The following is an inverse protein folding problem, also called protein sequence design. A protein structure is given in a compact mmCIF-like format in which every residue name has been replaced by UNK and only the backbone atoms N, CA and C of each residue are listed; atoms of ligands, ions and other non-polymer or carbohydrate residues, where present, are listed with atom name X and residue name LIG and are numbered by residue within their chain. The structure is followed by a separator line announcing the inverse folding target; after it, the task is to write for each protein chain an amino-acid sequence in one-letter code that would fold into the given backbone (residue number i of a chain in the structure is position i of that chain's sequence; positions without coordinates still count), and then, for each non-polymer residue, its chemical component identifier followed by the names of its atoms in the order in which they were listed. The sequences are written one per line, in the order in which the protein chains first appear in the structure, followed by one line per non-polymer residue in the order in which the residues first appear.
data_IF_896504033091
#
_entry.id   IF_896504033091
#
_cell.length_a   1.000
_cell.length_b   1.000
_cell.length_c   1.000
_cell.angle_alpha   90.00
_cell.angle_beta   90.00
_cell.angle_gamma   90.00
#
_symmetry.space_group_name_H-M   'P 1'
#
loop_
_entity.id
_entity.type
_entity.pdbx_description
1 polymer ?
#
# COMPACT_ATOMS: atom_id res chain seq x y z
N UNK A 1 35.24 -61.28 -1.80
CA UNK A 1 33.70 -60.88 -2.45
C UNK A 1 32.96 -60.11 -1.09
N UNK A 2 33.36 -58.88 -1.63
CA UNK A 2 32.35 -57.75 -1.94
C UNK A 2 31.35 -57.66 -1.56
N UNK A 3 30.37 -57.12 -1.76
CA UNK A 3 29.22 -56.50 -1.69
C UNK A 3 28.68 -56.94 -0.66
N UNK A 4 27.85 -56.87 0.74
CA UNK A 4 26.80 -55.14 0.28
C UNK A 4 26.99 -54.57 1.31
N UNK A 5 27.40 -53.32 0.79
CA UNK A 5 27.59 -51.99 1.78
C UNK A 5 25.82 -50.93 0.92
N UNK A 6 24.85 -51.30 1.77
CA UNK A 6 23.98 -49.99 0.90
C UNK A 6 22.83 -49.73 2.10
N UNK A 7 22.56 -48.87 2.86
CA UNK A 7 21.27 -48.14 2.78
C UNK A 7 21.17 -47.87 4.35
N UNK A 8 21.52 -47.28 4.78
CA UNK A 8 20.94 -46.68 6.22
C UNK A 8 21.42 -44.94 6.20
N UNK A 9 19.78 -44.76 5.05
CA UNK A 9 19.29 -43.65 4.45
C UNK A 9 18.89 -42.65 5.92
N UNK A 10 19.90 -41.55 6.19
CA UNK A 10 19.29 -40.85 7.15
C UNK A 10 18.03 -40.06 7.34
N UNK A 11 16.66 -40.41 7.78
CA UNK A 11 15.73 -39.26 7.99
C UNK A 11 16.11 -38.09 8.32
N UNK A 12 16.86 -37.30 7.22
CA UNK A 12 16.24 -35.64 7.87
C UNK A 12 14.95 -35.53 8.35
N UNK A 13 14.38 -35.33 8.66
CA UNK A 13 13.10 -34.68 9.07
C UNK A 13 13.00 -33.30 9.02
N UNK A 14 12.73 -32.90 7.64
CA UNK A 14 12.50 -31.31 7.56
C UNK A 14 11.68 -31.26 8.52
N UNK A 15 11.61 -30.88 9.99
CA UNK A 15 10.64 -29.89 10.58
C UNK A 15 10.60 -28.26 10.16
N UNK A 16 9.50 -28.24 9.99
CA UNK A 16 9.22 -26.69 9.24
C UNK A 16 9.82 -25.75 10.35
N UNK A 17 10.51 -25.23 9.78
CA UNK A 17 11.64 -24.13 10.89
C UNK A 17 10.30 -22.93 11.64
N UNK A 18 9.68 -23.29 12.73
CA UNK A 18 8.96 -22.56 13.01
C UNK A 18 9.53 -20.64 13.49
N UNK A 19 10.07 -20.88 12.18
CA UNK A 19 10.53 -18.53 12.60
C UNK A 19 9.65 -18.21 13.70
N UNK A 20 10.68 -18.28 14.53
CA UNK A 20 10.38 -17.29 15.56
C UNK A 20 10.02 -16.06 16.07
N UNK A 21 8.63 -15.29 15.81
CA UNK A 21 8.37 -14.07 15.64
C UNK A 21 9.36 -12.73 15.58
N UNK A 22 9.81 -12.35 14.64
CA UNK A 22 10.74 -11.10 14.86
C UNK A 22 10.80 -10.21 16.01
N UNK A 23 11.75 -10.23 17.10
CA UNK A 23 11.65 -9.07 17.63
C UNK A 23 12.44 -7.79 17.61
N UNK A 24 11.93 -7.07 18.39
CA UNK A 24 12.42 -5.61 17.91
C UNK A 24 13.84 -5.50 18.05
N UNK A 25 14.47 -6.24 18.34
CA UNK A 25 15.73 -6.41 18.41
C UNK A 25 16.41 -6.91 17.20
N UNK A 26 15.96 -7.46 16.05
CA UNK A 26 15.80 -8.17 14.61
C UNK A 26 15.79 -7.11 13.77
N UNK A 27 15.22 -5.84 14.01
CA UNK A 27 14.90 -4.74 13.16
C UNK A 27 15.85 -4.12 12.30
N UNK A 28 16.91 -4.83 11.60
CA UNK A 28 18.23 -4.07 11.49
C UNK A 28 18.05 -3.48 9.58
N UNK A 29 16.58 -3.58 9.04
CA UNK A 29 16.23 -3.26 7.66
C UNK A 29 14.97 -2.86 7.37
N UNK A 30 14.70 -2.27 6.66
CA UNK A 30 13.38 -1.68 5.95
C UNK A 30 12.21 -2.60 5.71
N UNK A 31 12.96 -3.83 5.36
CA UNK A 31 12.61 -4.84 4.49
C UNK A 31 12.39 -5.80 5.87
N UNK A 32 12.99 -5.98 7.01
CA UNK A 32 13.35 -6.79 7.93
C UNK A 32 11.68 -6.15 9.23
N UNK A 33 11.56 -5.06 8.16
CA UNK A 33 10.43 -4.28 9.37
C UNK A 33 9.02 -4.81 8.91
N UNK A 34 9.26 -4.00 6.92
CA UNK A 34 8.11 -4.70 6.69
C UNK A 34 7.66 -6.04 6.61
N UNK A 35 8.62 -7.10 6.68
CA UNK A 35 8.26 -8.56 6.83
C UNK A 35 7.63 -8.80 8.74
N UNK A 36 7.90 -7.68 9.17
CA UNK A 36 7.25 -8.21 10.65
C UNK A 36 6.20 -7.62 10.17
N UNK A 37 5.87 -6.44 9.75
CA UNK A 37 4.48 -5.73 9.56
C UNK A 37 4.00 -6.81 9.30
N UNK A 38 3.99 -7.86 7.93
CA UNK A 38 3.30 -8.78 7.15
C UNK A 38 2.56 -9.52 8.25
N UNK A 39 3.49 -10.27 9.14
CA UNK A 39 3.23 -10.79 10.50
C UNK A 39 2.23 -10.55 11.41
N UNK A 40 2.52 -9.56 11.65
CA UNK A 40 2.21 -8.87 12.93
C UNK A 40 0.46 -9.31 13.00
N UNK A 41 -0.13 -9.08 12.23
CA UNK A 41 -1.93 -9.65 12.56
C UNK A 41 -2.14 -10.95 13.35
N UNK A 42 -0.92 -11.92 13.29
CA UNK A 42 -0.94 -13.70 13.68
C UNK A 42 -0.52 -13.27 15.32
N UNK A 43 -0.10 -12.11 15.69
CA UNK A 43 -0.03 -12.18 17.08
C UNK A 43 0.08 -10.77 17.53
N UNK A 44 -0.76 -9.48 17.27
CA UNK A 44 -0.25 -7.92 17.46
C UNK A 44 0.42 -8.27 18.68
N UNK A 45 1.60 -6.69 18.70
CA UNK A 45 2.02 -6.49 19.85
C UNK A 45 2.32 -4.73 19.99
N UNK A 46 1.03 -3.89 20.05
CA UNK A 46 1.41 -2.53 20.07
C UNK A 46 2.99 -2.10 19.91
N UNK A 47 2.99 -3.00 21.59
CA UNK A 47 4.33 -1.85 22.26
C UNK A 47 5.78 -2.31 21.67
N UNK A 48 5.89 -3.07 20.73
CA UNK A 48 7.19 -3.26 19.94
C UNK A 48 6.81 -2.26 18.61
N UNK A 49 5.29 -1.86 18.54
CA UNK A 49 5.30 -0.70 17.28
C UNK A 49 6.51 0.50 17.33
N UNK A 50 6.37 1.29 18.03
CA UNK A 50 7.31 2.70 18.47
C UNK A 50 8.36 2.18 18.15
N UNK A 51 8.98 0.85 18.69
CA UNK A 51 10.58 0.51 18.55
C UNK A 51 10.87 0.03 16.93
N UNK A 52 9.32 -0.29 16.45
CA UNK A 52 9.62 -0.91 14.82
C UNK A 52 9.61 0.54 13.98
N UNK A 53 9.31 1.69 14.44
CA UNK A 53 8.70 3.30 13.77
C UNK A 53 10.47 3.83 13.87
N UNK A 54 11.16 3.85 15.44
CA UNK A 54 12.19 4.32 15.80
C UNK A 54 13.71 3.45 14.59
N UNK A 55 13.47 2.49 14.56
CA UNK A 55 14.00 1.76 13.50
C UNK A 55 13.96 1.83 11.54
N UNK A 56 13.19 2.34 11.61
CA UNK A 56 12.52 3.24 9.80
C UNK A 56 12.99 4.01 10.27
N UNK A 57 12.81 4.92 11.37
CA UNK A 57 13.58 6.24 11.21
C UNK A 57 15.29 7.03 11.20
N UNK A 58 15.75 5.91 11.52
CA UNK A 58 17.36 5.49 11.72
C UNK A 58 17.35 4.82 10.85
N UNK A 59 17.25 4.40 10.12
CA UNK A 59 17.14 3.54 8.67
C UNK A 59 16.83 4.37 7.25
N UNK A 60 16.31 5.78 7.53
CA UNK A 60 15.73 6.64 6.87
C UNK A 60 14.78 6.77 5.66
N UNK A 61 14.07 5.19 6.10
CA UNK A 61 13.36 5.16 5.77
C UNK A 61 11.57 5.88 5.59
N UNK A 62 11.49 6.46 6.18
CA UNK A 62 10.64 7.79 6.07
C UNK A 62 10.77 8.86 6.20
N UNK A 63 12.00 9.05 5.30
CA UNK A 63 12.66 10.24 4.36
C UNK A 63 12.00 10.91 2.92
N UNK A 64 11.35 9.76 2.48
CA UNK A 64 10.21 9.98 1.30
C UNK A 64 8.48 9.51 1.79
N UNK A 65 8.00 10.76 1.91
CA UNK A 65 6.53 10.34 2.30
C UNK A 65 5.62 9.42 0.73
N UNK A 66 6.27 9.71 -0.17
CA UNK A 66 5.33 9.04 -1.06
C UNK A 66 5.64 7.79 -1.06
N UNK A 67 6.79 7.08 -0.83
CA UNK A 67 7.23 5.82 -0.58
C UNK A 67 6.74 5.01 1.07
N UNK A 68 6.21 5.83 1.66
CA UNK A 68 6.06 5.29 3.65
C UNK A 68 4.90 5.32 3.39
N UNK A 69 3.73 5.29 2.69
CA UNK A 69 2.36 4.84 2.71
C UNK A 69 2.49 3.91 3.65
N UNK A 70 2.64 2.59 3.41
CA UNK A 70 2.42 1.07 4.39
C UNK A 70 2.65 1.32 5.66
N UNK A 71 3.77 2.60 5.68
CA UNK A 71 4.18 2.23 7.84
C UNK A 71 2.92 3.47 8.12
N UNK A 72 2.45 4.63 7.40
CA UNK A 72 1.42 5.73 7.55
C UNK A 72 0.38 4.44 7.99
N UNK A 73 0.12 3.87 7.23
CA UNK A 73 -1.30 2.98 6.83
C UNK A 73 -0.85 2.05 8.72
N UNK A 74 -0.14 1.66 8.95
CA UNK A 74 0.18 0.60 9.67
C UNK A 74 0.32 1.23 11.36
N UNK A 75 0.57 2.21 11.30
CA UNK A 75 0.84 2.79 12.58
C UNK A 75 -0.76 3.61 13.15
N UNK A 76 -1.50 4.03 11.74
CA UNK A 76 -2.63 4.50 12.41
C UNK A 76 -3.31 3.20 12.46
N UNK A 77 -3.60 2.05 11.50
CA UNK A 77 -4.75 0.66 11.92
C UNK A 77 -4.10 0.36 13.51
N UNK A 78 -2.40 0.83 13.89
CA UNK A 78 -2.22 0.11 15.29
C UNK A 78 -2.83 1.41 16.44
N UNK A 79 -3.11 2.57 15.80
CA UNK A 79 -3.33 3.43 16.76
C UNK A 79 -5.19 3.67 16.47
N UNK A 80 -6.11 3.39 15.86
CA UNK A 80 -7.25 3.36 15.75
C UNK A 80 -7.82 1.72 16.43
N UNK A 81 -7.06 0.89 16.45
CA UNK A 81 -7.13 -0.45 17.38
C UNK A 81 -6.88 -0.41 18.79
N UNK A 82 -6.63 0.53 19.28
CA UNK A 82 -5.39 0.47 20.66
C UNK A 82 -5.86 1.75 21.67
N UNK A 83 -7.61 2.11 21.63
CA UNK A 83 -8.13 3.36 21.57
C UNK A 83 -7.45 3.59 23.08
N UNK A 84 -7.25 2.97 23.80
CA UNK A 84 -6.79 3.15 25.57
C UNK A 84 -5.48 3.70 25.41
N UNK A 85 -5.04 2.88 24.80
CA UNK A 85 -3.04 2.54 24.86
C UNK A 85 -2.80 3.94 23.96
N UNK A 86 -3.47 4.33 23.23
CA UNK A 86 -3.29 5.23 21.61
C UNK A 86 -2.35 6.63 21.96
N UNK A 87 -2.31 6.99 22.93
CA UNK A 87 -1.72 8.13 23.26
C UNK A 87 -0.32 7.87 23.91
N UNK A 88 -0.19 6.63 24.87
CA UNK A 88 1.03 6.16 25.17
C UNK A 88 1.86 5.69 24.23
N UNK A 89 0.93 5.04 23.06
CA UNK A 89 2.23 4.88 21.91
C UNK A 89 2.58 5.32 20.98
N UNK A 90 1.57 6.97 20.79
CA UNK A 90 1.86 8.02 20.00
C UNK A 90 3.35 8.62 20.60
N UNK A 91 3.14 8.47 21.80
CA UNK A 91 4.09 9.46 22.82
C UNK A 91 5.59 8.91 22.96
N UNK A 92 5.41 7.48 22.64
CA UNK A 92 7.20 6.72 22.64
C UNK A 92 7.45 6.84 20.96
N UNK A 93 6.65 6.89 20.62
CA UNK A 93 6.80 6.76 18.82
C UNK A 93 7.45 8.27 17.85
N UNK A 94 7.46 9.36 19.36
CA UNK A 94 6.94 10.69 18.62
C UNK A 94 9.13 10.54 19.18
N UNK A 95 9.76 9.48 19.93
CA UNK A 95 10.96 9.34 19.95
C UNK A 95 12.02 9.04 18.69
N UNK A 96 11.31 9.40 17.19
CA UNK A 96 11.77 9.00 15.97
C UNK A 96 12.82 10.28 15.44
N UNK A 97 13.19 10.58 14.57
CA UNK A 97 13.99 11.63 14.43
C UNK A 97 13.19 12.95 14.17
N UNK A 98 13.50 14.10 14.45
CA UNK A 98 12.72 15.21 14.22
C UNK A 98 11.44 15.03 13.01
N UNK A 99 12.90 15.11 11.54
CA UNK A 99 12.02 15.29 10.62
C UNK A 99 11.03 14.18 9.68
N UNK A 100 10.86 13.30 10.71
CA UNK A 100 10.30 11.93 10.50
C UNK A 100 8.73 11.95 11.37
N UNK A 101 8.59 12.78 11.94
CA UNK A 101 7.38 13.59 12.80
C UNK A 101 6.54 13.10 11.87
N UNK A 102 6.11 13.64 10.71
CA UNK A 102 5.31 13.98 9.55
C UNK A 102 4.45 12.28 10.11
N UNK A 103 4.80 11.41 9.94
CA UNK A 103 4.01 9.98 9.72
C UNK A 103 3.05 9.50 10.75
N UNK A 104 3.32 10.48 12.26
CA UNK A 104 2.90 10.28 13.50
C UNK A 104 2.06 11.52 12.88
N UNK A 105 1.69 12.31 12.73
CA UNK A 105 0.43 13.56 12.35
C UNK A 105 -0.20 12.63 11.18
N UNK A 106 0.05 12.04 10.34
CA UNK A 106 -1.14 11.75 9.34
C UNK A 106 -1.66 10.11 10.01
N UNK A 107 -0.26 9.52 10.75
CA UNK A 107 -1.49 8.08 11.41
C UNK A 107 -2.37 8.66 12.55
N UNK A 108 -1.95 9.52 13.05
CA UNK A 108 -3.45 10.15 13.83
C UNK A 108 -4.61 10.30 13.20
N UNK A 109 -4.65 11.18 12.29
CA UNK A 109 -5.19 11.88 11.00
C UNK A 109 -6.02 10.76 10.28
N UNK A 110 -5.83 9.46 10.07
CA UNK A 110 -6.00 8.50 9.54
C UNK A 110 -6.60 7.20 10.35
N UNK A 111 -6.16 7.23 11.78
CA UNK A 111 -6.34 5.94 12.48
C UNK A 111 -8.14 6.24 12.76
N UNK A 112 -8.95 6.61 12.20
CA UNK A 112 -10.28 6.62 12.56
C UNK A 112 -10.53 6.84 14.08
N UNK A 113 -9.71 7.00 14.66
CA UNK A 113 -10.50 7.40 16.41
C UNK A 113 -11.63 8.64 16.13
N UNK A 114 -12.49 8.21 16.74
CA UNK A 114 -13.36 9.28 16.93
C UNK A 114 -12.73 10.79 17.72
N UNK A 115 -11.94 10.66 18.03
CA UNK A 115 -11.02 11.65 18.84
C UNK A 115 -9.60 12.44 17.92
N UNK A 116 -9.39 11.82 17.07
CA UNK A 116 -8.16 12.07 16.40
C UNK A 116 -7.49 13.44 16.92
N UNK A 117 -8.60 14.79 16.74
CA UNK A 117 -8.09 16.12 16.31
C UNK A 117 -7.63 16.29 17.50
N UNK A 118 -8.11 15.66 18.93
CA UNK A 118 -7.58 16.30 19.74
C UNK A 118 -6.64 15.62 20.78
N UNK A 119 -6.13 14.08 20.13
CA UNK A 119 -5.21 13.42 20.11
C UNK A 119 -3.66 14.38 19.30
N UNK A 120 -4.14 14.85 18.28
CA UNK A 120 -3.11 15.58 17.48
C UNK A 120 -3.01 17.02 17.88
N UNK A 121 -3.78 17.42 18.19
CA UNK A 121 -3.62 18.84 19.27
C UNK A 121 -2.85 18.63 20.59
N UNK A 122 -3.53 17.43 21.07
CA UNK A 122 -2.32 17.30 22.49
C UNK A 122 -0.92 17.22 22.42
N UNK A 123 -0.66 16.41 21.02
CA UNK A 123 0.98 16.47 21.39
C UNK A 123 1.44 17.26 19.99
N UNK A 124 0.61 18.17 19.86
CA UNK A 124 1.05 19.56 18.48
C UNK A 124 2.59 20.07 19.19
N UNK A 125 2.59 20.53 20.46
CA UNK A 125 3.67 21.41 21.20
C UNK A 125 5.00 20.29 20.79
N UNK A 126 5.02 19.02 20.72
CA UNK A 126 6.14 17.83 20.15
C UNK A 126 6.52 17.91 19.35
N UNK A 127 5.94 18.54 18.12
CA UNK A 127 5.97 18.18 16.51
C UNK A 127 6.18 20.08 15.76
N UNK A 128 6.66 20.87 16.77
CA UNK A 128 6.58 22.17 16.16
C UNK A 128 6.99 22.52 14.89
N UNK A 129 8.16 21.37 13.91
CA UNK A 129 8.18 21.49 12.13
C UNK A 129 7.13 20.83 11.69
N UNK A 130 6.06 20.70 12.45
CA UNK A 130 4.66 20.61 11.59
C UNK A 130 3.86 20.88 11.95
N UNK A 131 4.15 21.99 12.26
CA UNK A 131 2.82 23.14 12.57
C UNK A 131 1.62 23.26 12.03
N UNK A 132 2.31 23.44 10.43
CA UNK A 132 1.52 23.77 8.88
C UNK A 132 0.64 22.37 8.95
N UNK A 133 1.21 21.21 8.85
CA UNK A 133 0.40 20.00 8.49
C UNK A 133 -0.65 19.94 9.31
N UNK A 134 -0.14 19.82 11.25
CA UNK A 134 -1.36 19.39 12.14
C UNK A 134 -2.48 20.77 11.61
N UNK A 135 -2.19 21.91 11.35
CA UNK A 135 -3.61 22.80 11.29
C UNK A 135 -3.73 22.71 9.78
N UNK A 136 -3.53 22.22 8.97
CA UNK A 136 -4.54 21.46 7.75
C UNK A 136 -5.22 20.21 7.80
N UNK A 137 -5.03 19.32 8.57
CA UNK A 137 -5.51 18.18 9.15
C UNK A 137 -6.81 18.84 10.33
N UNK A 138 -6.38 19.32 11.00
CA UNK A 138 -7.47 19.94 12.22
C UNK A 138 -8.40 21.09 11.82
N UNK A 139 -7.92 21.99 10.45
CA UNK A 139 -8.50 22.86 9.95
C UNK A 139 -9.87 22.12 8.57
N UNK A 140 -9.29 20.98 8.30
CA UNK A 140 -10.18 20.21 7.29
C UNK A 140 -9.84 20.73 6.12
N UNK A 141 -8.77 20.95 5.84
CA UNK A 141 -7.81 21.43 4.42
C UNK A 141 -7.03 20.52 4.05
N UNK A 142 -6.87 19.36 4.98
CA UNK A 142 -6.35 18.06 4.09
C UNK A 142 -7.09 16.83 4.86
N UNK A 143 -7.44 15.97 3.94
CA UNK A 143 -8.22 15.24 3.67
C UNK A 143 -7.57 13.81 4.47
N UNK A 144 -8.47 13.17 5.27
CA UNK A 144 -8.51 12.23 5.96
C UNK A 144 -8.76 11.02 5.71
N UNK A 145 -8.45 9.64 6.03
CA UNK A 145 -8.65 8.12 5.36
C UNK A 145 -10.51 7.76 4.78
N UNK A 146 -11.46 8.13 5.95
CA UNK A 146 -12.79 8.50 5.53
C UNK A 146 -13.11 9.02 4.55
N UNK A 147 -12.23 9.85 4.15
CA UNK A 147 -12.89 11.10 2.76
C UNK A 147 -12.07 10.25 1.48
N UNK A 148 -11.31 8.96 1.44
CA UNK A 148 -11.09 8.20 0.43
C UNK A 148 -12.32 8.37 -0.69
N UNK A 149 -12.25 9.23 -2.25
CA UNK A 149 -13.34 9.16 -2.71
C UNK A 149 -12.87 8.46 -4.18
N UNK A 150 -13.16 7.10 -4.42
CA UNK A 150 -12.68 6.34 -5.57
C UNK A 150 -14.46 6.70 -6.47
N UNK A 151 -14.19 7.50 -7.69
CA UNK A 151 -14.56 7.56 -8.76
C UNK A 151 -14.87 7.13 -10.06
N UNK A 152 -15.99 6.36 -10.21
CA UNK A 152 -16.43 5.08 -11.22
C UNK A 152 -15.67 5.40 -12.75
N UNK A 153 -15.29 5.01 -13.21
CA UNK A 153 -15.09 5.31 -14.86
C UNK A 153 -16.35 5.63 -15.30
N UNK A 154 -15.70 6.94 -16.24
CA UNK A 154 -16.85 7.57 -17.00
C UNK A 154 -17.20 6.58 -18.28
N UNK A 155 -18.56 6.96 -18.34
CA UNK A 155 -19.39 5.97 -19.61
C UNK A 155 -19.10 6.69 -20.39
N UNK A 156 -19.33 6.37 -21.39
CA UNK A 156 -18.94 6.51 -22.84
C UNK A 156 -19.64 7.96 -23.23
N UNK A 157 -20.50 8.04 -22.78
CA UNK A 157 -21.30 9.36 -23.25
C UNK A 157 -20.91 10.71 -22.12
N UNK A 158 -20.79 10.23 -20.89
CA UNK A 158 -20.00 11.21 -19.80
C UNK A 158 -18.81 11.95 -20.69
N UNK A 159 -17.80 11.14 -20.91
CA UNK A 159 -16.66 11.02 -21.96
C UNK A 159 -16.85 12.31 -22.63
N UNK A 160 -17.79 12.49 -23.50
CA UNK A 160 -18.52 13.54 -24.53
C UNK A 160 -18.90 14.95 -23.85
N UNK A 161 -19.48 14.39 -22.93
CA UNK A 161 -19.89 15.81 -22.28
C UNK A 161 -18.88 16.57 -21.61
N UNK A 162 -17.47 15.90 -20.95
CA UNK A 162 -16.53 16.30 -20.46
C UNK A 162 -15.47 17.38 -21.48
N UNK A 163 -15.52 17.28 -22.89
CA UNK A 163 -15.16 17.44 -23.86
C UNK A 163 -15.58 18.91 -23.44
N UNK A 164 -17.15 19.69 -23.44
CA UNK A 164 -17.98 20.17 -23.75
C UNK A 164 -17.73 21.48 -22.81
N UNK A 165 -16.68 21.65 -22.08
CA UNK A 165 -16.23 22.11 -21.11
C UNK A 165 -17.54 22.92 -20.12
N UNK A 166 -18.23 22.38 -19.58
CA UNK A 166 -19.50 23.18 -18.59
C UNK A 166 -18.94 24.24 -17.32
N UNK A 167 -17.30 24.03 -17.18
CA UNK A 167 -16.64 24.88 -16.54
C UNK A 167 -16.33 26.19 -16.64
N UNK A 168 -16.87 26.58 -17.47
CA UNK A 168 -16.74 28.00 -17.96
C UNK A 168 -18.11 28.51 -17.71
N UNK A 169 -19.19 27.85 -17.04
CA UNK A 169 -20.41 28.65 -17.48
C UNK A 169 -20.75 28.80 -15.72
N UNK A 170 -20.51 27.83 -14.95
CA UNK A 170 -21.19 27.28 -13.32
C UNK A 170 -19.60 28.09 -12.26
N UNK A 171 -18.30 28.40 -12.85
CA UNK A 171 -17.47 28.39 -11.51
C UNK A 171 -17.67 27.54 -10.62
N UNK A 172 -15.83 27.31 -10.11
CA UNK A 172 -15.69 26.08 -9.09
C UNK A 172 -16.30 26.07 -7.89
N UNK A 173 -17.64 25.22 -7.53
CA UNK A 173 -17.97 25.01 -6.25
C UNK A 173 -16.81 24.39 -5.52
N UNK A 174 -16.63 25.22 -4.06
CA UNK A 174 -15.81 24.89 -2.97
C UNK A 174 -16.48 23.33 -2.51
N UNK A 175 -14.83 22.80 -3.38
CA UNK A 175 -14.95 21.42 -2.96
C UNK A 175 -14.56 20.75 -1.76
N UNK A 176 -14.99 20.23 -0.82
CA UNK A 176 -14.24 19.55 0.50
C UNK A 176 -12.61 19.11 -0.16
N UNK A 177 -12.06 19.37 0.84
CA UNK A 177 -11.11 17.72 0.74
C UNK A 177 -11.32 16.46 0.33
N UNK A 178 -11.12 16.38 -0.60
CA UNK A 178 -11.11 14.60 -0.85
C UNK A 178 -9.79 13.89 -0.83
N UNK A 179 -9.53 12.79 -0.34
CA UNK A 179 -8.25 12.11 -0.29
C UNK A 179 -8.66 11.22 -2.26
N UNK A 180 -7.44 11.20 -2.71
CA UNK A 180 -7.85 10.93 -4.36
C UNK A 180 -7.13 9.72 -4.23
N UNK A 181 -7.25 8.66 -4.87
CA UNK A 181 -6.65 7.10 -5.20
C UNK A 181 -4.92 7.71 -5.77
N UNK A 182 -3.99 6.88 -5.08
CA UNK A 182 -2.44 6.99 -5.76
C UNK A 182 -2.05 6.02 -4.77
N UNK A 183 -0.77 5.41 -5.56
CA UNK A 183 -0.01 4.88 -5.05
C UNK A 183 0.23 4.80 -3.75
N UNK A 184 0.59 5.80 -3.28
CA UNK A 184 0.63 6.11 -1.69
C UNK A 184 -0.29 5.32 -0.93
N UNK A 185 -1.67 5.72 -1.38
CA UNK A 185 -2.91 5.71 -0.66
C UNK A 185 -3.00 3.92 -0.68
N UNK A 186 -2.67 3.48 -1.85
CA UNK A 186 -2.65 1.84 -2.24
C UNK A 186 -2.04 1.46 -1.05
N UNK A 187 -0.99 1.98 -0.64
CA UNK A 187 0.01 1.48 0.60
C UNK A 187 -0.67 1.50 1.72
N UNK A 188 -1.17 2.92 1.64
CA UNK A 188 -1.71 3.07 3.65
C UNK A 188 -3.09 2.43 3.56
N UNK A 189 -3.67 2.25 2.64
CA UNK A 189 -4.85 0.93 3.08
C UNK A 189 -4.04 -0.58 3.29
N UNK A 190 -3.18 -0.89 2.40
CA UNK A 190 -2.19 -1.89 2.58
C UNK A 190 -1.60 -2.54 4.49
N UNK A 191 -1.13 -1.03 4.70
CA UNK A 191 -0.66 -1.16 6.00
C UNK A 191 -1.72 -1.08 7.09
N UNK A 192 -2.71 -0.42 6.74
CA UNK A 192 -3.79 -0.35 7.97
C UNK A 192 -4.32 -1.85 7.73
N UNK A 193 -4.57 -2.69 7.05
CA UNK A 193 -4.90 -4.05 6.69
C UNK A 193 -4.06 -4.74 7.74
N UNK A 194 -3.09 -4.90 7.09
CA UNK A 194 -1.73 -5.22 8.33
C UNK A 194 -2.03 -5.08 9.65
N UNK A 195 -2.36 -3.97 9.80
CA UNK A 195 -2.13 -3.82 11.37
C UNK A 195 -3.55 -4.40 12.08
N UNK A 196 -4.43 -4.51 11.39
CA UNK A 196 -5.63 -4.63 11.83
C UNK A 196 -6.54 -5.82 11.18
N UNK A 197 -6.53 -6.00 10.14
CA UNK A 197 -7.36 -7.20 9.52
C UNK A 197 -8.89 -6.60 8.93
N UNK A 198 -9.12 -5.31 9.00
CA UNK A 198 -9.88 -4.82 8.63
C UNK A 198 -10.41 -5.05 7.55
N UNK A 199 -11.62 -5.49 6.97
CA UNK A 199 -11.70 -5.62 5.95
C UNK A 199 -12.00 -4.01 4.82
N UNK A 200 -12.42 -3.30 5.55
CA UNK A 200 -12.78 -2.08 4.92
C UNK A 200 -11.49 -1.75 3.90
N UNK A 201 -10.14 -1.65 4.57
CA UNK A 201 -9.17 -1.18 3.33
C UNK A 201 -9.13 -2.08 2.41
N UNK A 202 -9.19 -3.13 2.49
CA UNK A 202 -9.68 -3.92 1.68
C UNK A 202 -10.84 -3.74 0.27
N UNK A 203 -11.81 -3.38 0.91
CA UNK A 203 -12.97 -3.08 0.18
C UNK A 203 -12.80 -1.56 -0.47
N UNK A 204 -12.00 -0.65 -0.15
CA UNK A 204 -11.21 0.19 -0.87
C UNK A 204 -10.33 0.28 -1.91
N UNK A 205 -9.53 -0.95 -2.27
CA UNK A 205 -8.56 -1.65 -3.04
C UNK A 205 -9.81 -2.20 -3.79
N UNK A 206 -10.36 -2.82 -3.56
CA UNK A 206 -11.20 -3.78 -4.90
C UNK A 206 -12.48 -2.06 -5.74
N UNK A 207 -12.67 -1.55 -4.84
CA UNK A 207 -13.01 -0.46 -5.78
C UNK A 207 -12.76 0.18 -6.74
N UNK A 208 -11.11 0.32 -6.86
CA UNK A 208 -10.34 0.91 -7.74
C UNK A 208 -10.27 -0.37 -8.87
N UNK A 209 -10.55 -1.67 -8.93
CA UNK A 209 -10.47 -2.67 -9.81
C UNK A 209 -11.31 -2.60 -11.19
N UNK A 210 -11.92 -1.59 -11.17
CA UNK A 210 -12.93 -1.54 -12.44
C UNK A 210 -11.82 -0.60 -13.10
N UNK A 211 -10.79 0.19 -12.86
CA UNK A 211 -10.06 0.73 -13.48
C UNK A 211 -8.28 0.08 -14.26
N UNK A 212 -8.67 -0.87 -13.31
CA UNK A 212 -7.60 -2.16 -14.25
C UNK A 212 -7.76 -2.38 -15.92
N UNK A 213 -9.07 -2.07 -16.47
CA UNK A 213 -9.42 -1.95 -18.12
C UNK A 213 -10.05 -0.83 -18.36
N UNK A 214 -9.46 0.32 -17.94
CA UNK A 214 -9.69 2.00 -17.93
C UNK A 214 -8.28 2.30 -18.98
N UNK A 215 -8.63 1.45 -20.07
CA UNK A 215 -8.02 2.53 -21.05
C UNK A 215 -7.58 3.56 -21.83
N UNK A 216 -8.64 4.24 -21.46
CA UNK A 216 -8.50 5.98 -21.37
C UNK A 216 -7.79 7.08 -20.92
N UNK A 217 -7.13 6.50 -19.53
CA UNK A 217 -7.09 6.87 -18.54
C UNK A 217 -5.73 6.09 -18.12
N UNK A 218 -4.10 7.06 -18.27
CA UNK A 218 -2.84 6.46 -17.58
C UNK A 218 -3.17 5.67 -16.09
N UNK A 219 -3.40 7.16 -15.73
CA UNK A 219 -2.90 6.80 -13.81
C UNK A 219 -4.22 6.68 -13.23
N UNK A 220 -5.36 5.89 -13.45
CA UNK A 220 -6.39 5.61 -13.45
C UNK A 220 -5.91 3.91 -13.99
N UNK A 221 -6.05 3.58 -14.90
CA UNK A 221 -5.09 2.57 -15.69
C UNK A 221 -3.89 1.61 -14.77
N UNK A 222 -2.86 2.64 -14.43
CA UNK A 222 -1.55 2.33 -13.50
C UNK A 222 -2.62 1.73 -11.95
N UNK A 223 -2.83 2.68 -11.17
CA UNK A 223 -4.00 2.22 -9.96
C UNK A 223 -4.73 1.12 -10.32
N UNK A 224 -5.64 0.97 -11.09
CA UNK A 224 -6.39 -0.38 -10.88
C UNK A 224 -5.76 -1.45 -10.94
N UNK A 225 -4.57 -1.47 -12.04
CA UNK A 225 -3.28 -2.76 -12.30
C UNK A 225 -2.70 -2.65 -11.53
N UNK A 226 -2.09 -1.92 -10.52
CA UNK A 226 -1.59 -2.00 -9.19
C UNK A 226 -2.63 -2.56 -7.96
N UNK A 227 -3.58 -2.36 -8.20
CA UNK A 227 -4.83 -2.77 -7.06
C UNK A 227 -5.14 -4.58 -7.42
N UNK A 228 -4.97 -4.82 -8.30
CA UNK A 228 -5.06 -5.98 -9.21
C UNK A 228 -4.08 -6.58 -8.27
N UNK A 229 -2.84 -6.41 -8.95
CA UNK A 229 -1.89 -7.10 -8.73
C UNK A 229 -1.20 -7.34 -6.93
N UNK A 230 -1.59 -6.35 -6.49
CA UNK A 230 -1.33 -6.37 -4.93
C UNK A 230 -2.19 -7.43 -4.13
N UNK A 231 -3.40 -7.13 -4.60
CA UNK A 231 -4.26 -8.17 -4.60
C UNK A 231 -4.14 -9.78 -4.62
N UNK A 232 -3.89 -9.62 -5.58
CA UNK A 232 -3.31 -11.34 -6.29
C UNK A 232 -1.78 -11.64 -5.52
N UNK A 233 -1.10 -11.00 -5.02
CA UNK A 233 0.07 -11.35 -4.88
C UNK A 233 0.15 -11.41 -2.94
N UNK A 234 -0.64 -10.68 -2.90
CA UNK A 234 -1.02 -10.75 -0.99
C UNK A 234 -1.83 -12.17 -0.54
N UNK A 235 -2.91 -12.27 -1.40
CA UNK A 235 -3.93 -12.81 -0.92
C UNK A 235 -3.14 -14.82 -1.61
N UNK A 236 -2.01 -14.71 -2.31
CA UNK A 236 -1.50 -16.01 -2.62
C UNK A 236 -0.66 -17.00 -0.92
N UNK A 237 -0.78 -15.77 -0.16
CA UNK A 237 -0.34 -16.57 1.35
C UNK A 237 -1.31 -15.81 2.39
N UNK A 238 -2.46 -15.26 2.25
CA UNK A 238 -3.49 -14.42 3.03
C UNK A 238 -4.48 -15.49 2.78
N UNK A 239 -4.97 -16.63 3.29
CA UNK A 239 -6.56 -17.33 3.30
C UNK A 239 -7.76 -16.65 3.73
N UNK A 240 -7.53 -15.75 4.51
CA UNK A 240 -8.47 -14.74 5.03
C UNK A 240 -8.93 -14.01 4.18
N UNK A 241 -7.91 -13.28 3.51
CA UNK A 241 -7.64 -12.36 2.63
C UNK A 241 -8.88 -13.30 0.98
N UNK A 242 -8.10 -13.79 0.92
CA UNK A 242 -8.45 -14.62 -0.29
C UNK A 242 -10.06 -15.45 -0.24
N UNK A 243 -10.13 -15.50 0.82
CA UNK A 243 -11.58 -15.86 0.99
C UNK A 243 -13.04 -14.97 1.47
N UNK A 244 -12.04 -13.17 1.67
CA UNK A 244 -13.23 -12.42 1.75
C UNK A 244 -12.89 -11.77 0.34
N UNK A 245 -12.26 -11.57 -0.75
CA UNK A 245 -12.05 -11.12 -1.74
C UNK A 245 -12.98 -12.61 -2.88
N UNK A 246 -13.23 -13.86 -2.83
CA UNK A 246 -14.26 -15.10 -3.05
C UNK A 246 -15.72 -15.01 -2.47
N UNK A 247 -15.84 -13.49 -1.29
CA UNK A 247 -17.10 -13.54 -0.77
C UNK A 247 -17.37 -12.13 -1.40
N UNK A 248 -16.62 -11.15 -1.75
CA UNK A 248 -16.60 -9.88 -2.76
C UNK A 248 -17.29 -10.34 -3.75
N UNK A 249 -16.31 -11.47 -4.56
CA UNK A 249 -17.30 -11.35 -6.25
C UNK A 249 -18.78 -12.15 -5.75
N UNK A 250 -19.06 -12.95 -4.98
CA UNK A 250 -20.38 -12.92 -5.25
C UNK A 250 -21.08 -12.30 -4.06
N UNK A 251 -21.02 -11.07 -4.23
CA UNK A 251 -21.59 -10.27 -3.49
C UNK A 251 -22.45 -9.39 -4.54
N UNK A 252 -23.84 -9.08 -3.86
CA UNK A 252 -25.40 -8.53 -4.35
C UNK A 252 -24.91 -7.30 -4.90
N UNK A 253 -25.22 -7.13 -6.00
CA UNK A 253 -25.22 -5.72 -6.88
C UNK A 253 -23.45 -5.48 -6.79
N UNK A 254 -22.16 -6.35 -6.88
CA UNK A 254 -21.23 -5.98 -7.47
C UNK A 254 -21.01 -5.75 -8.97
N UNK A 255 -20.69 -4.56 -8.84
CA UNK A 255 -19.64 -4.35 -10.78
C UNK A 255 -19.32 -5.68 -11.27
N UNK A 256 -20.13 -5.73 -12.56
CA UNK A 256 -19.37 -6.70 -13.35
C UNK A 256 -18.02 -7.10 -13.62
N UNK A 257 -17.24 -5.51 -13.87
CA UNK A 257 -15.90 -5.72 -14.51
C UNK A 257 -14.92 -5.76 -12.97
N UNK A 258 -15.85 -5.30 -11.48
CA UNK A 258 -15.06 -5.61 -10.44
C UNK A 258 -15.20 -7.04 -10.02
N UNK A 259 -16.05 -7.99 -10.18
CA UNK A 259 -16.45 -9.60 -10.26
C UNK A 259 -15.24 -10.16 -11.43
N UNK A 260 -15.16 -9.60 -12.92
CA UNK A 260 -14.33 -10.35 -13.52
C UNK A 260 -13.36 -9.97 -13.32
N UNK A 261 -12.76 -8.59 -12.62
CA UNK A 261 -11.09 -8.50 -12.15
C UNK A 261 -11.12 -9.00 -10.55
N UNK A 262 -11.76 -9.24 -9.95
CA UNK A 262 -11.71 -10.49 -8.45
C UNK A 262 -11.75 -11.77 -9.06
N UNK A 263 -12.30 -11.98 -10.14
CA UNK A 263 -12.17 -14.17 -10.30
C UNK A 263 -11.01 -14.09 -11.12
N UNK A 264 -9.92 -13.05 -11.67
CA UNK A 264 -8.64 -12.71 -11.97
C UNK A 264 -8.07 -12.96 -10.76
N UNK A 265 -7.95 -12.33 -9.68
CA UNK A 265 -7.08 -12.32 -8.62
C UNK A 265 -7.21 -13.76 -7.69
N UNK A 266 -8.54 -14.19 -7.71
CA UNK A 266 -8.43 -15.40 -6.64
C UNK A 266 -7.83 -16.21 -7.65
N UNK A 267 -8.38 -16.32 -9.08
CA UNK A 267 -7.75 -17.34 -9.74
C UNK A 267 -6.43 -17.59 -9.60
N UNK A 268 -5.62 -16.12 -9.94
CA UNK A 268 -3.62 -15.92 -10.52
C UNK A 268 -3.90 -16.51 -8.20
N UNK A 269 -4.38 -16.18 -7.65
CA UNK A 269 -3.98 -16.36 -5.85
C UNK A 269 -4.09 -18.05 -5.58
N UNK A 270 -5.08 -18.53 -6.36
CA UNK A 270 -4.70 -19.78 -5.77
C UNK A 270 -4.39 -20.53 -6.61
N UNK A 271 -3.71 -20.02 -7.99
CA UNK A 271 -2.37 -20.82 -8.66
C UNK A 271 -1.37 -20.66 -8.72
N UNK A 272 -1.25 -18.99 -7.89
CA UNK A 272 0.15 -19.09 -7.85
C UNK A 272 0.83 -18.64 -9.17
N UNK A 273 0.03 -18.12 -10.29
CA UNK A 273 -0.02 -17.67 -11.23
C UNK A 273 0.25 -15.84 -11.35
N UNK A 274 0.65 -15.43 -10.36
CA UNK A 274 0.67 -13.99 -9.93
C UNK A 274 1.69 -13.44 -11.64
N UNK A 275 2.19 -13.68 -12.06
CA UNK A 275 3.34 -13.36 -13.00
C UNK A 275 2.39 -13.14 -14.28
N UNK A 276 1.19 -13.56 -14.40
CA UNK A 276 0.03 -13.46 -15.72
C UNK A 276 -0.46 -11.86 -15.78
N UNK A 277 -0.79 -12.00 -14.89
CA UNK A 277 -1.98 -10.86 -13.96
C UNK A 277 -0.59 -9.48 -14.06
N UNK A 278 0.64 -9.45 -13.85
CA UNK A 278 1.75 -8.24 -13.97
C UNK A 278 2.32 -8.10 -15.36
N UNK A 279 2.30 -9.45 -15.94
CA UNK A 279 2.48 -8.91 -17.39
C UNK A 279 1.49 -8.49 -18.23
N UNK A 280 0.25 -8.60 -18.00
CA UNK A 280 -1.26 -8.29 -18.68
C UNK A 280 -1.16 -6.55 -18.49
N UNK A 281 -0.83 -6.18 -17.24
CA UNK A 281 -0.74 -4.84 -16.71
C UNK A 281 0.44 -4.09 -16.98
N UNK A 282 1.62 -4.14 -17.00
CA UNK A 282 2.62 -3.82 -18.10
C UNK A 282 2.42 -4.05 -19.43
N UNK A 283 1.58 -4.49 -20.17
CA UNK A 283 1.89 -4.87 -21.61
C UNK A 283 0.50 -3.56 -21.94
N UNK A 284 -0.85 -3.18 -21.01
CA UNK A 284 -1.96 -2.47 -21.07
C UNK A 284 -1.31 -1.22 -21.25
N UNK A 285 -0.24 -0.67 -19.58
CA UNK A 285 -0.21 0.68 -19.82
C UNK A 285 1.18 1.39 -20.45
N UNK A 286 1.65 0.46 -21.22
CA UNK A 286 2.61 1.06 -22.46
C UNK A 286 2.02 1.00 -23.38
N UNK A 287 1.20 0.26 -23.81
CA UNK A 287 0.21 0.40 -24.85
C UNK A 287 -0.51 1.41 -24.96
N UNK A 288 -0.82 1.83 -24.06
CA UNK A 288 -1.93 3.33 -23.74
C UNK A 288 -0.84 4.28 -23.99
N UNK A 289 0.34 3.99 -23.16
CA UNK A 289 1.61 5.40 -23.54
C UNK A 289 2.05 5.32 -24.77
N UNK A 290 2.52 4.46 -25.18
CA UNK A 290 2.39 4.42 -26.70
C UNK A 290 1.85 4.60 -27.90
N UNK A 291 0.39 4.16 -27.75
CA UNK A 291 -0.44 4.40 -29.23
C UNK A 291 -1.81 5.35 -28.59
N UNK A 292 -2.04 6.09 -27.01
CA UNK A 292 -2.79 6.67 -26.59
C UNK A 292 -2.92 8.27 -27.58
N UNK A 293 -3.72 9.02 -27.63
CA UNK A 293 -3.72 10.37 -28.24
C UNK A 293 -3.11 11.41 -27.04
N UNK A 294 -2.11 12.07 -27.05
CA UNK A 294 -1.39 13.02 -26.61
C UNK A 294 -2.35 13.68 -25.70
N UNK A 295 -3.53 14.04 -25.05
CA UNK A 295 -4.19 13.98 -23.32
C UNK A 295 -4.18 12.74 -23.09
N UNK A 296 -4.35 11.46 -23.14
CA UNK A 296 -4.82 10.42 -22.37
C UNK A 296 -2.96 9.73 -22.35
N UNK A 297 -2.11 10.92 -22.73
CA UNK A 297 -0.35 10.57 -22.26
C UNK A 297 0.08 11.64 -21.11
N UNK A 298 -0.54 12.99 -21.28
CA UNK A 298 -0.31 13.72 -20.56
C UNK A 298 -1.32 13.92 -19.02
N UNK A 299 -0.50 12.73 -18.25
CA UNK A 299 -0.72 12.91 -17.04
C UNK A 299 0.32 14.09 -15.97
N UNK A 300 0.30 14.75 -15.65
CA UNK A 300 1.46 15.64 -14.66
C UNK A 300 2.33 15.22 -14.38
N UNK A 301 3.44 14.81 -14.85
CA UNK A 301 4.73 13.50 -14.82
C UNK A 301 5.84 13.90 -13.69
N UNK A 302 5.74 14.97 -13.06
CA UNK A 302 6.80 15.68 -12.49
C UNK A 302 7.34 14.44 -11.44
N UNK A 303 6.39 13.51 -10.77
CA UNK A 303 6.45 12.85 -9.39
C UNK A 303 6.98 11.11 -10.17
N UNK A 304 7.36 10.66 -11.18
CA UNK A 304 7.87 9.96 -12.10
C UNK A 304 8.81 9.50 -12.84
N UNK A 305 9.55 11.05 -13.23
CA UNK A 305 10.97 10.70 -13.84
C UNK A 305 12.11 9.92 -13.52
N UNK A 306 11.88 8.70 -13.86
CA UNK A 306 13.14 7.97 -13.86
C UNK A 306 12.82 6.60 -14.43
N UNK A 307 13.12 6.17 -15.63
CA UNK A 307 13.01 4.98 -16.48
C UNK A 307 11.77 4.28 -16.32
N UNK A 308 10.88 3.86 -17.64
CA UNK A 308 10.63 2.79 -18.29
C UNK A 308 10.19 1.62 -17.14
N UNK A 309 10.02 1.81 -15.90
CA UNK A 309 9.35 0.36 -14.67
C UNK A 309 8.03 0.91 -13.71
N UNK A 310 7.32 0.33 -14.22
CA UNK A 310 6.28 0.60 -13.18
C UNK A 310 6.80 0.73 -11.59
N UNK A 311 6.55 2.00 -11.28
CA UNK A 311 7.19 2.35 -10.02
C UNK A 311 6.08 1.46 -9.35
N UNK A 312 5.84 0.83 -8.82
CA UNK A 312 5.55 0.30 -7.77
C UNK A 312 6.62 -1.18 -7.47
N UNK A 313 7.31 -1.07 -6.21
CA UNK A 313 8.43 -1.59 -5.49
C UNK A 313 8.33 -3.36 -5.77
N UNK A 314 7.25 -3.78 -5.49
CA UNK A 314 6.23 -4.87 -5.87
C UNK A 314 6.58 -5.58 -7.40
N UNK A 315 6.30 -4.49 -8.25
CA UNK A 315 5.77 -4.76 -9.58
C UNK A 315 7.49 -4.66 -10.36
N UNK A 316 7.96 -3.66 -9.85
CA UNK A 316 9.68 -3.73 -10.80
C UNK A 316 10.21 -4.85 -10.17
N UNK A 317 10.36 -4.95 -8.76
CA UNK A 317 10.74 -6.21 -7.93
C UNK A 317 10.32 -7.68 -8.91
N UNK A 318 9.06 -7.38 -9.28
CA UNK A 318 8.86 -8.77 -10.29
C UNK A 318 8.80 -9.12 -11.29
N UNK A 319 9.39 -7.86 -11.97
CA UNK A 319 9.88 -7.44 -13.56
C UNK A 319 11.19 -8.08 -13.48
N UNK A 320 12.07 -7.79 -12.32
CA UNK A 320 13.43 -8.13 -12.18
C UNK A 320 13.50 -9.63 -11.77
N UNK A 321 12.31 -10.53 -11.16
CA UNK A 321 12.58 -11.79 -10.93
C UNK A 321 12.53 -11.55 -9.22
N UNK A 322 12.86 -10.40 -8.57
CA UNK A 322 13.26 -10.78 -7.19
C UNK A 322 11.62 -10.77 -6.79
N UNK A 323 10.78 -11.81 -6.36
CA UNK A 323 9.98 -11.92 -5.03
C UNK A 323 10.50 -12.36 -4.35
N UNK A 324 10.63 -11.89 -2.89
CA UNK A 324 10.88 -12.59 -2.04
C UNK A 324 9.63 -13.02 -1.22
N UNK A 325 10.26 -14.17 -1.03
CA UNK A 325 9.15 -14.71 0.41
C UNK A 325 8.93 -13.90 1.59
N UNK A 326 7.75 -13.79 1.74
CA UNK A 326 7.48 -13.02 3.11
C UNK A 326 7.16 -11.60 2.97
N UNK A 327 7.97 -11.12 2.58
CA UNK A 327 7.30 -9.19 2.09
C UNK A 327 6.39 -9.00 1.75
N UNK A 328 5.73 -8.19 2.02
CA UNK A 328 3.77 -7.80 1.57
C UNK A 328 3.93 -6.97 0.48
N UNK A 329 3.72 -7.34 -0.89
CA UNK A 329 3.80 -6.62 -2.00
C UNK A 329 2.71 -5.59 -1.74
N UNK A 330 3.38 -4.12 -1.74
CA UNK A 330 3.26 -2.87 -1.64
C UNK A 330 3.49 -1.81 -2.89
N UNK A 331 3.01 -1.24 -3.17
CA UNK A 331 3.22 0.15 -4.62
C UNK A 331 4.78 0.50 -3.77
N UNK A 332 4.93 1.34 -2.59
CA UNK A 332 6.30 1.98 -2.29
C UNK A 332 7.09 0.90 -1.68
N UNK A 333 7.15 -0.09 -2.02
CA UNK A 333 7.98 -1.48 -1.02
C UNK A 333 9.56 -1.08 -1.10
N UNK A 334 9.99 -0.79 -0.27
CA UNK A 334 11.68 -0.71 0.12
C UNK A 334 12.87 -0.92 -0.64
N UNK A 335 12.22 -2.20 -1.55
CA UNK A 335 12.94 -2.60 -2.51
C UNK A 335 13.70 -1.60 -3.44
N UNK A 336 13.29 -0.55 -3.97
CA UNK A 336 13.42 0.77 -4.82
C UNK A 336 14.42 1.16 -3.60
N UNK A 337 14.59 1.39 -2.20
CA UNK A 337 15.76 1.93 -1.99
C UNK A 337 17.00 1.38 -1.70
N UNK A 338 17.09 -0.13 -1.78
CA UNK A 338 18.48 -0.88 -2.08
C UNK A 338 18.84 -0.51 -2.97
N UNK A 339 18.02 -0.65 -4.28
CA UNK A 339 18.36 -0.60 -5.45
C UNK A 339 18.83 0.82 -6.27
N UNK A 340 18.15 2.03 -5.40
CA UNK A 340 18.80 3.42 -5.74
C UNK A 340 20.03 3.79 -5.44
N UNK A 341 20.20 3.36 -3.74
CA UNK A 341 21.35 2.92 -3.42
C UNK A 341 22.29 2.34 -3.77
N UNK A 342 22.43 1.65 -4.39
CA UNK A 342 23.04 0.54 -5.36
C UNK A 342 24.04 1.14 -6.30
N UNK A 343 22.89 1.80 -7.29
CA UNK A 343 22.81 2.79 -8.48
C UNK A 343 23.55 4.40 -8.02
N UNK A 344 23.16 4.53 -7.02
CA UNK A 344 24.18 5.91 -6.87
C UNK A 344 25.11 6.01 -6.21
N UNK A 345 25.86 4.82 -5.58
CA UNK A 345 27.28 4.49 -5.09
C UNK A 345 27.73 3.48 -5.91
N UNK A 346 28.07 3.76 -7.33
CA UNK A 346 28.57 3.31 -8.27
C UNK A 346 29.88 3.97 -8.51
N UNK A 347 31.28 4.18 -8.45
CA UNK A 347 32.47 5.25 -8.43
C UNK A 347 32.55 5.74 -10.20
#
# INVERSE_FOLDING_TARGET
MRWLMAGLITLLAVMPAHTKPLAPADLHSADAVLRWINGYRSKPDPKAVPAAMQALSRLGALQDPERSGVYVGFLAGVIGSNLESAEALIGKTLEIQRNDRWIVVRAIAYSGLPDWKFLLQKFAVRMPERAAMIEKYLTGKSPTLDQLVIAPSPSALQRIGEHLRVEAVFGKPKRKAMLEPSPEVLDILWGYYFATGSYGPIMSIVAMLPWSVDHDDVERLSIGSMAKFTLASNATHDFDLLAALKGSSKARNQPETTVAALNEVTDAAETVEIARIRKQAVAAIDELRRKGPAYRRSASWWGYVGQGAIAGGCIAAAVTGHIEFGLPCVVGGAAASAVVNFVNNQP
#
